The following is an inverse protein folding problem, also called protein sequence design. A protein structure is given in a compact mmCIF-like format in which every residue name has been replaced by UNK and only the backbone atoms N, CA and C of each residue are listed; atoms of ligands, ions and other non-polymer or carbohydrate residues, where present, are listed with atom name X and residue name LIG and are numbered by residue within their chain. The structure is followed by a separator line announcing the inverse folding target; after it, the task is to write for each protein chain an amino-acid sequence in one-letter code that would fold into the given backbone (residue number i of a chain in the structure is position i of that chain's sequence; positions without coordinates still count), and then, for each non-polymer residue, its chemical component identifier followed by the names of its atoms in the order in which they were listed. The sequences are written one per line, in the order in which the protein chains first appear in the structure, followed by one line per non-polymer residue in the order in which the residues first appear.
data_IF_160534680310
#
_entry.id   IF_160534680310
#
_cell.length_a   1.000
_cell.length_b   1.000
_cell.length_c   1.000
_cell.angle_alpha   90.00
_cell.angle_beta   90.00
_cell.angle_gamma   90.00
#
_symmetry.space_group_name_H-M   'P 1'
#
loop_
_entity.id
_entity.type
_entity.pdbx_description
1 polymer ?
#
# COMPACT_ATOMS: atom_id res chain seq x y z
N UNK A 1 -24.25 -4.31 15.59
CA UNK A 1 -23.78 -5.55 15.62
C UNK A 1 -22.83 -5.79 16.48
N UNK A 2 -22.94 -6.63 17.47
CA UNK A 2 -21.81 -7.06 18.27
C UNK A 2 -21.18 -8.46 18.23
N UNK A 3 -20.61 -8.94 18.69
CA UNK A 3 -20.08 -10.42 19.70
C UNK A 3 -20.73 -10.72 20.55
N UNK A 4 -21.43 -11.00 20.90
CA UNK A 4 -21.50 -11.72 22.67
C UNK A 4 -20.06 -12.59 23.03
N UNK A 5 -19.87 -12.97 23.88
CA UNK A 5 -18.56 -13.66 24.97
C UNK A 5 -18.96 -15.33 24.44
N UNK A 6 -20.04 -15.76 24.15
CA UNK A 6 -20.39 -16.90 23.49
C UNK A 6 -20.17 -17.40 22.49
N UNK A 7 -20.12 -16.19 21.36
CA UNK A 7 -20.11 -16.20 20.13
C UNK A 7 -21.28 -16.22 19.29
N UNK A 8 -22.21 -15.50 19.82
CA UNK A 8 -23.69 -15.19 18.94
C UNK A 8 -23.61 -13.74 18.76
N UNK A 9 -24.01 -13.59 17.44
CA UNK A 9 -24.06 -12.25 16.46
C UNK A 9 -25.30 -11.59 16.81
N UNK A 10 -25.73 -10.28 17.51
CA UNK A 10 -26.71 -10.13 17.41
C UNK A 10 -26.63 -8.80 17.36
N UNK A 11 -28.05 -8.63 16.09
CA UNK A 11 -28.15 -7.16 15.75
C UNK A 11 -29.24 -6.56 16.42
N UNK A 12 -29.77 -5.01 16.47
CA UNK A 12 -30.87 -4.81 17.07
C UNK A 12 -30.97 -3.33 16.44
N UNK A 13 -31.99 -2.93 15.66
CA UNK A 13 -32.50 -1.61 14.83
C UNK A 13 -32.47 -0.90 16.39
N UNK A 14 -31.16 0.27 15.96
CA UNK A 14 -31.05 1.53 16.52
C UNK A 14 -31.67 2.40 16.39
N UNK A 15 -32.47 2.83 15.29
CA UNK A 15 -33.47 3.82 15.15
C UNK A 15 -34.13 4.39 16.02
N UNK A 16 -34.67 3.41 16.52
CA UNK A 16 -35.72 3.77 17.57
C UNK A 16 -37.20 4.09 17.23
N UNK A 17 -37.66 3.80 16.25
CA UNK A 17 -38.77 4.22 15.02
C UNK A 17 -39.56 2.68 14.75
N UNK A 18 -40.62 2.92 15.14
CA UNK A 18 -41.41 1.66 14.55
C UNK A 18 -41.90 1.89 13.19
N UNK A 19 -41.33 0.91 11.98
CA UNK A 19 -41.04 1.02 11.16
C UNK A 19 -42.38 0.31 10.56
N UNK A 20 -43.03 1.14 10.14
CA UNK A 20 -44.28 -0.17 9.21
C UNK A 20 -44.14 0.35 7.72
N UNK A 21 -44.73 -1.28 7.07
CA UNK A 21 -44.94 -1.51 6.05
C UNK A 21 -43.45 -1.95 5.47
N UNK A 22 -42.68 -2.22 5.84
CA UNK A 22 -41.16 -3.01 5.79
C UNK A 22 -41.76 -4.81 5.00
N UNK A 23 -41.15 -4.76 3.92
CA UNK A 23 -42.20 -5.85 2.90
C UNK A 23 -40.78 -7.55 3.29
N UNK A 24 -39.48 -6.87 3.31
CA UNK A 24 -38.57 -7.39 3.97
C UNK A 24 -37.19 -6.83 4.63
N UNK A 25 -36.56 -7.65 5.59
CA UNK A 25 -35.32 -7.03 6.02
C UNK A 25 -33.87 -7.80 5.85
N UNK A 26 -33.02 -7.66 4.46
CA UNK A 26 -32.21 -8.47 4.36
C UNK A 26 -30.91 -7.95 5.08
N UNK A 27 -30.33 -8.98 6.31
CA UNK A 27 -28.52 -9.00 6.77
C UNK A 27 -28.04 -9.31 6.09
N UNK A 28 -26.88 -9.15 5.73
CA UNK A 28 -25.78 -9.88 5.21
C UNK A 28 -24.56 -9.81 6.05
N UNK A 29 -24.09 -10.60 6.51
CA UNK A 29 -22.62 -10.90 6.89
C UNK A 29 -21.48 -11.89 6.42
N UNK A 30 -20.56 -12.06 5.92
CA UNK A 30 -19.71 -12.81 6.00
C UNK A 30 -19.26 -13.75 6.90
N UNK A 31 -19.13 -14.55 6.98
CA UNK A 31 -18.26 -15.78 8.38
C UNK A 31 -16.96 -16.19 7.39
N UNK A 32 -15.68 -15.83 8.43
CA UNK A 32 -14.41 -16.35 7.46
C UNK A 32 -14.89 -17.76 7.61
N UNK A 33 -14.30 -18.17 6.14
CA UNK A 33 -14.16 -19.76 5.53
C UNK A 33 -13.62 -20.79 6.41
N UNK A 34 -12.81 -20.41 7.17
CA UNK A 34 -12.37 -20.92 8.87
C UNK A 34 -13.49 -21.70 9.74
N UNK A 35 -14.98 -20.90 9.28
CA UNK A 35 -15.91 -21.05 11.04
C UNK A 35 -17.22 -22.03 9.60
N UNK A 36 -17.28 -23.49 9.94
CA UNK A 36 -18.24 -24.30 9.53
C UNK A 36 -19.88 -23.74 9.99
N UNK A 37 -20.53 -23.24 8.90
CA UNK A 37 -21.73 -22.94 9.13
C UNK A 37 -22.51 -24.24 9.70
N UNK A 38 -22.83 -24.57 10.30
CA UNK A 38 -23.94 -26.34 10.62
C UNK A 38 -25.10 -26.25 10.71
N UNK A 39 -26.22 -25.01 10.98
CA UNK A 39 -27.29 -24.81 10.44
C UNK A 39 -27.97 -23.35 10.39
N UNK A 40 -28.73 -23.09 10.06
CA UNK A 40 -29.81 -21.46 10.38
C UNK A 40 -31.14 -22.24 11.02
N UNK A 41 -31.23 -21.57 11.98
CA UNK A 41 -32.67 -21.67 12.46
C UNK A 41 -33.44 -20.37 12.12
N UNK A 42 -34.45 -20.31 11.53
CA UNK A 42 -35.24 -19.17 12.10
C UNK A 42 -36.39 -19.38 12.45
N UNK A 43 -36.27 -18.95 13.39
CA UNK A 43 -37.68 -18.34 14.78
C UNK A 43 -38.59 -17.14 14.74
N UNK A 44 -39.67 -16.83 14.99
CA UNK A 44 -40.64 -16.04 14.83
C UNK A 44 -39.22 -14.42 15.02
N UNK A 45 -38.83 -14.53 15.90
CA UNK A 45 -37.80 -13.23 16.35
C UNK A 45 -36.85 -13.36 16.24
N UNK A 46 -35.80 -14.53 15.74
CA UNK A 46 -34.43 -14.36 16.06
C UNK A 46 -33.90 -15.67 14.74
N UNK A 47 -32.99 -15.12 14.18
CA UNK A 47 -32.07 -15.62 13.01
C UNK A 47 -30.79 -16.20 14.45
N UNK A 48 -30.30 -17.24 14.06
CA UNK A 48 -29.61 -17.74 14.78
C UNK A 48 -28.67 -18.39 14.03
N UNK A 49 -27.17 -18.28 14.03
CA UNK A 49 -26.62 -18.92 13.05
C UNK A 49 -25.47 -20.15 13.93
N UNK A 50 -25.54 -21.21 13.70
CA UNK A 50 -24.49 -22.32 14.80
C UNK A 50 -23.47 -22.76 14.08
N UNK A 51 -21.95 -22.10 14.54
CA UNK A 51 -20.69 -22.33 14.27
C UNK A 51 -20.49 -23.52 15.29
N UNK A 52 -20.30 -24.86 14.56
CA UNK A 52 -20.03 -25.69 15.49
C UNK A 52 -19.03 -26.74 15.28
N UNK A 53 -17.47 -26.90 14.73
CA UNK A 53 -16.45 -27.42 15.10
C UNK A 53 -15.33 -26.62 14.87
N UNK A 54 -14.60 -26.51 16.07
CA UNK A 54 -12.83 -25.82 16.24
C UNK A 54 -12.29 -27.57 15.72
N UNK A 55 -12.19 -27.59 14.55
CA UNK A 55 -10.96 -27.88 14.09
C UNK A 55 -9.82 -27.00 14.81
N UNK A 56 -9.49 -27.57 15.48
CA UNK A 56 -7.91 -26.64 16.62
C UNK A 56 -6.77 -27.00 15.22
N UNK A 57 -7.39 -26.37 14.11
CA UNK A 57 -6.42 -26.61 12.94
C UNK A 57 -5.49 -24.67 13.21
N UNK A 58 -4.26 -24.58 13.12
CA UNK A 58 -3.61 -23.32 13.34
C UNK A 58 -4.12 -22.33 12.67
N UNK A 59 -4.49 -21.42 13.14
CA UNK A 59 -4.86 -20.29 12.55
C UNK A 59 -3.49 -19.38 12.45
N UNK A 60 -3.35 -18.24 11.90
CA UNK A 60 -2.49 -17.21 11.49
C UNK A 60 -2.99 -16.07 11.11
N UNK A 61 -2.45 -14.52 11.31
CA UNK A 61 -3.65 -13.81 11.37
C UNK A 61 -2.61 -12.67 11.24
N UNK A 62 -2.64 -11.22 10.35
CA UNK A 62 -2.03 -10.18 10.74
C UNK A 62 -2.84 -8.77 10.75
N UNK A 63 -2.26 -7.96 11.58
CA UNK A 63 -2.69 -6.43 12.20
C UNK A 63 -3.55 -5.78 11.01
N UNK A 64 -2.46 -5.99 9.62
CA UNK A 64 -2.91 -5.63 8.58
C UNK A 64 -2.61 -6.06 7.51
N UNK A 65 -2.92 -5.75 6.70
CA UNK A 65 -3.12 -6.37 5.22
C UNK A 65 -2.23 -5.86 4.09
N UNK A 66 -1.70 -4.17 4.62
CA UNK A 66 -0.95 -3.28 3.49
C UNK A 66 -0.12 -2.66 4.77
N UNK A 67 0.89 -1.96 4.37
CA UNK A 67 1.73 -1.19 4.60
C UNK A 67 2.65 -0.49 3.91
N UNK A 68 3.19 0.52 4.53
CA UNK A 68 4.98 0.56 3.80
C UNK A 68 6.26 -0.08 4.53
N UNK A 69 7.72 0.17 3.29
CA UNK A 69 8.67 0.04 4.01
C UNK A 69 9.37 0.16 5.15
N UNK A 70 9.37 -0.15 6.60
CA UNK A 70 9.59 -0.44 7.40
C UNK A 70 9.20 -0.10 8.71
N UNK A 71 7.60 -0.71 7.70
CA UNK A 71 6.53 -0.69 9.18
C UNK A 71 6.40 -2.09 9.87
N UNK A 72 6.13 -2.04 10.79
CA UNK A 72 6.35 -3.70 11.52
C UNK A 72 4.44 -3.93 10.97
N UNK A 73 4.22 -5.42 10.92
CA UNK A 73 3.67 -6.35 10.71
C UNK A 73 3.22 -7.38 12.00
N UNK A 74 2.57 -7.73 12.65
CA UNK A 74 2.35 -8.18 13.99
C UNK A 74 1.12 -9.64 13.18
N UNK A 75 2.31 -10.53 12.90
CA UNK A 75 1.57 -11.69 13.06
C UNK A 75 1.11 -12.29 14.11
N UNK A 76 0.15 -12.67 14.28
CA UNK A 76 -0.42 -13.79 15.51
C UNK A 76 -0.77 -14.90 14.76
N UNK A 77 -0.90 -15.86 15.63
CA UNK A 77 -1.48 -17.38 15.90
C UNK A 77 -2.35 -18.07 16.87
N UNK A 78 -2.52 -18.89 16.98
CA UNK A 78 -3.35 -19.65 17.85
C UNK A 78 -3.43 -20.70 17.10
N UNK A 79 -4.04 -22.09 18.20
CA UNK A 79 -4.37 -23.56 18.46
C UNK A 79 -3.08 -24.12 17.62
N UNK A 80 -2.13 -23.60 17.99
CA UNK A 80 -0.66 -24.61 17.96
C UNK A 80 -0.17 -25.42 19.42
N UNK A 81 0.38 -26.56 18.78
CA UNK A 81 0.53 -27.65 20.38
C UNK A 81 1.63 -26.83 21.01
N UNK A 82 1.22 -26.68 22.37
CA UNK A 82 1.35 -25.87 23.34
C UNK A 82 2.75 -26.09 23.66
N UNK A 83 3.73 -25.13 24.15
CA UNK A 83 5.30 -24.93 24.13
C UNK A 83 5.93 -25.95 23.32
N UNK A 84 5.21 -25.76 21.74
CA UNK A 84 6.24 -26.78 20.94
C UNK A 84 6.54 -25.64 19.63
N UNK A 85 7.69 -26.42 19.18
CA UNK A 85 8.34 -25.61 17.89
C UNK A 85 7.27 -25.92 16.66
N UNK A 86 7.31 -24.41 16.02
CA UNK A 86 6.44 -24.42 14.51
C UNK A 86 7.53 -23.69 14.09
N UNK A 87 7.23 -23.34 12.55
CA UNK A 87 7.93 -22.98 11.41
C UNK A 87 7.40 -22.14 10.89
N UNK A 88 7.67 -20.88 10.47
CA UNK A 88 7.40 -20.27 9.91
C UNK A 88 7.87 -20.37 8.66
N UNK A 89 6.61 -20.39 7.13
CA UNK A 89 7.23 -20.21 5.96
C UNK A 89 7.01 -18.57 5.21
N UNK A 90 8.33 -18.20 4.81
CA UNK A 90 7.93 -16.55 4.42
C UNK A 90 8.34 -17.05 3.29
N UNK A 91 7.63 -16.27 1.93
CA UNK A 91 7.92 -16.25 0.84
C UNK A 91 7.74 -14.77 0.33
N UNK A 92 7.92 -14.11 -0.67
CA UNK A 92 8.67 -13.05 -1.44
C UNK A 92 7.94 -12.54 -3.20
N UNK A 93 7.70 -11.92 -3.40
CA UNK A 93 8.08 -11.71 -5.19
C UNK A 93 8.99 -10.89 -5.16
N UNK A 94 9.50 -10.49 -4.45
CA UNK A 94 10.90 -10.05 -4.46
C UNK A 94 12.26 -9.83 -4.00
N UNK A 95 12.17 -10.84 -3.02
CA UNK A 95 13.43 -11.80 -1.98
C UNK A 95 13.32 -13.42 -1.98
N UNK A 96 14.02 -14.13 -1.57
CA UNK A 96 14.52 -15.22 -1.21
C UNK A 96 13.52 -15.24 0.05
N UNK A 97 12.67 -16.68 -0.04
CA UNK A 97 11.95 -17.36 0.67
C UNK A 97 13.04 -17.87 1.67
N UNK A 98 12.40 -17.79 2.98
CA UNK A 98 13.03 -18.16 4.27
C UNK A 98 12.48 -18.81 5.22
N UNK A 99 12.41 -19.41 6.14
CA UNK A 99 11.73 -19.71 7.22
C UNK A 99 12.66 -19.95 8.49
N UNK A 100 11.68 -19.94 9.91
CA UNK A 100 12.10 -19.21 10.97
C UNK A 100 11.15 -20.02 12.07
N UNK A 101 12.16 -20.56 13.30
CA UNK A 101 11.59 -21.56 14.36
C UNK A 101 11.10 -20.71 15.04
N UNK A 102 9.81 -21.11 15.77
CA UNK A 102 9.19 -20.42 17.41
C UNK A 102 8.81 -21.19 18.04
N UNK A 103 8.75 -20.99 18.82
CA UNK A 103 7.99 -21.98 20.06
C UNK A 103 6.10 -21.25 20.56
N UNK A 104 5.55 -21.71 20.66
CA UNK A 104 4.48 -21.56 20.89
C UNK A 104 4.41 -21.17 22.68
N UNK A 105 3.57 -20.69 23.04
CA UNK A 105 3.39 -20.13 24.50
C UNK A 105 2.19 -21.54 24.83
N UNK A 106 2.35 -21.71 26.39
CA UNK A 106 1.29 -22.81 27.39
C UNK A 106 0.08 -22.64 26.73
N UNK A 107 -0.68 -21.52 26.28
CA UNK A 107 -2.10 -21.71 25.67
C UNK A 107 -1.89 -21.83 23.97
N UNK A 108 -0.76 -22.57 23.63
CA UNK A 108 -0.52 -22.41 21.90
C UNK A 108 -1.08 -21.31 20.98
N UNK A 109 -0.16 -20.22 21.21
CA UNK A 109 -0.31 -18.84 20.40
C UNK A 109 0.99 -18.48 20.39
N UNK A 110 1.24 -17.86 18.93
CA UNK A 110 2.46 -17.55 18.53
C UNK A 110 2.14 -15.52 18.28
N UNK A 111 3.37 -15.03 18.40
CA UNK A 111 3.51 -13.57 17.66
C UNK A 111 4.77 -13.73 17.37
N UNK A 112 4.13 -12.91 15.95
CA UNK A 112 5.89 -12.52 14.97
C UNK A 112 5.52 -11.17 14.50
N UNK A 113 6.59 -10.34 14.78
CA UNK A 113 6.73 -8.83 14.18
C UNK A 113 7.49 -9.41 13.23
N UNK A 114 6.86 -8.38 11.79
CA UNK A 114 7.70 -8.89 10.81
C UNK A 114 7.95 -7.51 10.21
N UNK A 115 9.33 -6.98 9.51
CA UNK A 115 9.63 -5.55 9.05
C UNK A 115 10.43 -5.73 8.14
N UNK A 116 9.35 -5.51 6.99
CA UNK A 116 10.13 -5.51 5.31
C UNK A 116 10.76 -4.60 5.20
N UNK A 117 12.33 -5.19 4.49
CA UNK A 117 13.03 -3.98 3.77
C UNK A 117 12.73 -3.31 2.69
N UNK A 118 12.51 -4.14 1.72
CA UNK A 118 11.64 -3.88 0.64
C UNK A 118 10.80 -4.06 0.23
N UNK A 119 9.59 -3.22 -0.86
CA UNK A 119 8.72 -2.95 -1.01
C UNK A 119 8.39 -4.48 -2.04
N UNK A 120 7.49 -4.84 -1.96
CA UNK A 120 6.32 -6.28 -2.43
C UNK A 120 5.60 -6.43 -1.38
N UNK A 121 5.39 -8.00 -1.67
CA UNK A 121 3.71 -8.81 -1.58
C UNK A 121 4.95 -9.87 -0.84
N UNK A 122 4.92 -10.39 0.61
CA UNK A 122 4.70 -11.07 1.37
C UNK A 122 4.22 -12.10 1.89
N UNK A 123 4.12 -13.32 1.50
CA UNK A 123 3.20 -14.79 1.98
C UNK A 123 3.66 -14.81 3.01
N UNK A 124 3.06 -15.45 3.91
CA UNK A 124 3.35 -16.28 5.15
C UNK A 124 2.67 -17.57 5.63
N UNK A 125 3.36 -18.76 5.60
CA UNK A 125 2.13 -19.75 6.77
C UNK A 125 3.21 -20.75 8.03
N UNK A 126 2.41 -20.82 8.77
CA UNK A 126 2.78 -21.84 9.99
C UNK A 126 2.60 -23.00 10.07
N UNK A 127 3.71 -23.44 10.31
CA UNK A 127 3.78 -25.42 10.44
C UNK A 127 3.63 -25.95 11.65
N UNK A 128 3.04 -25.88 12.52
CA UNK A 128 3.33 -27.28 13.71
C UNK A 128 4.08 -28.03 13.63
N UNK A 129 5.41 -28.39 14.05
CA UNK A 129 6.70 -29.47 14.14
C UNK A 129 5.71 -30.83 15.06
N UNK A 130 4.84 -30.67 15.73
CA UNK A 130 4.55 -31.67 16.54
C UNK A 130 3.40 -32.51 15.69
N UNK A 131 2.26 -31.45 15.07
CA UNK A 131 1.41 -32.50 14.30
C UNK A 131 1.21 -32.46 12.96
N UNK A 132 1.89 -31.48 12.15
CA UNK A 132 2.27 -31.32 10.59
C UNK A 132 1.54 -30.56 10.23
N UNK A 133 0.33 -30.16 10.79
CA UNK A 133 -0.41 -29.13 10.98
C UNK A 133 -0.04 -28.30 10.28
N UNK A 134 -0.48 -27.18 8.73
CA UNK A 134 -0.02 -25.76 8.92
C UNK A 134 -1.22 -24.83 8.58
N UNK A 135 -1.27 -23.31 8.98
CA UNK A 135 -2.41 -22.61 8.51
C UNK A 135 -2.48 -22.04 7.06
N UNK A 136 -3.46 -21.54 7.06
CA UNK A 136 -3.73 -20.77 5.77
C UNK A 136 -2.67 -19.80 5.43
N UNK A 137 -2.54 -19.67 4.03
CA UNK A 137 -1.01 -18.44 3.51
C UNK A 137 -2.21 -16.94 4.20
N UNK A 138 -0.88 -16.34 4.85
CA UNK A 138 -1.66 -14.57 5.31
C UNK A 138 -0.72 -13.83 4.37
N UNK A 139 -1.12 -13.03 3.43
CA UNK A 139 -0.50 -12.00 2.33
C UNK A 139 -0.43 -10.79 2.78
N UNK A 140 0.63 -9.83 2.97
CA UNK A 140 0.34 -8.68 3.21
C UNK A 140 1.06 -7.68 1.93
N UNK A 141 0.81 -6.59 2.02
CA UNK A 141 1.28 -5.74 0.68
C UNK A 141 2.39 -4.39 1.31
N UNK A 142 3.35 -4.58 1.03
CA UNK A 142 4.18 -3.02 1.10
C UNK A 142 4.94 -2.54 0.13
N UNK A 143 4.38 -1.11 0.48
CA UNK A 143 4.84 -0.21 -0.18
C UNK A 143 6.21 0.65 -0.55
N UNK A 144 6.61 0.84 -1.55
CA UNK A 144 7.65 1.64 -1.64
C UNK A 144 8.40 2.48 -0.96
N UNK A 145 7.23 3.69 -0.41
CA UNK A 145 7.92 4.58 -0.07
C UNK A 145 7.47 4.82 1.36
N UNK A 146 8.51 5.64 2.53
CA UNK A 146 8.20 5.53 3.80
C UNK A 146 8.02 7.09 4.26
N UNK A 147 7.37 7.07 5.29
CA UNK A 147 6.87 8.43 5.79
C UNK A 147 7.81 8.69 6.62
N UNK A 148 8.65 9.73 7.11
CA UNK A 148 9.34 10.01 7.80
C UNK A 148 8.78 10.93 8.97
N UNK A 149 7.59 11.17 8.72
CA UNK A 149 6.83 12.04 9.93
C UNK A 149 7.32 13.43 9.64
N UNK A 150 7.95 13.77 8.77
CA UNK A 150 8.56 15.44 8.86
C UNK A 150 7.95 16.13 7.87
N UNK A 151 7.28 15.36 6.71
CA UNK A 151 6.19 15.91 5.52
C UNK A 151 7.59 15.50 4.57
N UNK A 152 8.50 14.65 4.47
CA UNK A 152 9.16 13.92 3.60
C UNK A 152 8.96 12.16 3.82
N UNK A 153 8.87 11.71 2.13
CA UNK A 153 8.69 10.36 1.93
C UNK A 153 9.95 9.81 1.28
N UNK A 154 10.31 8.66 2.31
CA UNK A 154 12.23 8.41 1.49
C UNK A 154 11.50 7.12 0.68
N UNK A 155 12.03 7.39 -0.93
CA UNK A 155 12.22 6.34 -1.66
C UNK A 155 12.95 5.20 -1.05
N UNK A 156 12.46 4.22 -0.78
CA UNK A 156 13.34 2.87 -0.37
C UNK A 156 14.31 2.40 -1.68
N UNK A 157 14.12 2.22 -2.99
CA UNK A 157 14.55 2.46 -4.21
C UNK A 157 15.85 2.98 -4.89
N UNK A 158 15.81 4.61 -4.62
CA UNK A 158 16.34 5.41 -4.93
C UNK A 158 17.18 5.95 -3.98
N UNK A 159 17.11 5.65 -2.99
CA UNK A 159 17.25 6.62 -1.68
C UNK A 159 17.33 8.17 -1.58
N UNK A 160 16.17 8.65 -2.46
CA UNK A 160 15.70 9.82 -2.63
C UNK A 160 14.48 10.29 -1.38
N UNK A 161 14.97 11.83 -0.78
CA UNK A 161 13.23 11.92 -0.05
C UNK A 161 12.82 12.70 -1.00
N UNK A 162 11.50 12.72 -1.23
CA UNK A 162 10.54 13.83 -1.94
C UNK A 162 9.39 14.34 -0.61
N UNK A 163 8.96 15.76 -1.21
CA UNK A 163 8.19 16.32 -0.13
C UNK A 163 6.66 15.19 -0.79
N UNK A 164 6.26 14.87 0.93
CA UNK A 164 4.73 14.31 0.79
C UNK A 164 3.61 15.13 -0.03
N UNK A 165 3.33 16.31 -0.04
CA UNK A 165 2.90 17.52 -0.65
C UNK A 165 3.68 17.56 -2.01
N UNK A 166 3.31 17.25 -3.16
CA UNK A 166 3.93 17.03 -4.39
C UNK A 166 3.70 18.56 -5.06
N UNK A 167 3.13 19.72 -3.94
CA UNK A 167 2.82 20.90 -4.96
C UNK A 167 3.78 21.91 -3.83
N UNK A 168 5.09 21.74 -4.18
CA UNK A 168 6.37 22.52 -3.37
C UNK A 168 6.38 23.96 -4.05
N UNK A 169 5.42 24.40 -4.90
CA UNK A 169 5.66 25.86 -5.23
C UNK A 169 3.99 26.66 -4.78
N UNK A 170 2.98 25.58 -4.31
CA UNK A 170 1.85 26.49 -3.67
C UNK A 170 0.80 26.72 -5.16
N UNK A 171 1.21 25.91 -6.38
CA UNK A 171 0.66 26.22 -7.59
C UNK A 171 1.94 25.51 -8.88
N UNK A 172 0.83 25.44 -9.70
CA UNK A 172 2.16 25.88 -10.87
C UNK A 172 3.04 26.94 -11.17
N UNK A 173 3.64 26.89 -11.83
CA UNK A 173 4.79 28.23 -11.99
C UNK A 173 5.56 27.90 -13.22
N UNK A 174 5.68 29.07 -13.64
CA UNK A 174 7.22 29.05 -14.92
C UNK A 174 8.40 28.55 -14.68
N UNK A 175 8.98 27.79 -15.19
CA UNK A 175 10.35 27.01 -15.10
C UNK A 175 11.78 28.15 -14.17
N UNK A 176 11.46 29.06 -14.71
CA UNK A 176 12.36 30.03 -14.08
C UNK A 176 12.08 30.17 -12.52
N UNK A 177 11.20 30.53 -12.34
CA UNK A 177 10.64 30.70 -10.89
C UNK A 177 10.73 28.53 -10.32
N UNK A 178 10.80 27.77 -10.83
CA UNK A 178 10.37 26.30 -10.48
C UNK A 178 11.59 26.33 -9.27
N UNK A 179 12.94 26.55 -9.53
CA UNK A 179 14.44 26.33 -8.93
C UNK A 179 14.11 27.33 -7.49
N UNK A 180 13.86 28.66 -7.63
CA UNK A 180 13.66 29.57 -6.49
C UNK A 180 12.44 29.65 -5.60
N UNK A 181 11.47 29.08 -5.94
CA UNK A 181 10.32 28.96 -4.24
C UNK A 181 10.48 27.74 -3.78
N UNK A 182 11.39 27.16 -3.69
CA UNK A 182 11.43 25.59 -2.87
C UNK A 182 11.78 25.83 -1.64
N UNK A 183 11.35 24.92 -0.61
CA UNK A 183 11.69 25.28 0.53
C UNK A 183 13.69 25.30 0.94
N UNK A 184 14.44 25.63 1.71
CA UNK A 184 15.49 25.25 2.35
C UNK A 184 15.83 23.61 2.04
N UNK A 185 17.12 22.93 1.64
CA UNK A 185 17.17 21.99 1.39
C UNK A 185 16.66 20.94 0.31
N UNK A 186 15.90 21.61 0.22
CA UNK A 186 15.14 20.77 -1.30
C UNK A 186 15.09 21.57 -2.62
N UNK A 187 15.24 20.53 -4.10
CA UNK A 187 16.00 21.14 -5.63
C UNK A 187 14.80 20.62 -5.96
N UNK A 188 14.37 20.91 -7.33
CA UNK A 188 13.72 20.69 -8.46
C UNK A 188 14.78 19.29 -9.06
N UNK A 189 13.77 18.23 -9.07
CA UNK A 189 14.78 17.02 -9.83
C UNK A 189 14.99 16.88 -11.21
N UNK A 190 15.98 16.07 -11.21
CA UNK A 190 16.33 16.48 -12.79
C UNK A 190 15.32 15.37 -13.56
N UNK A 191 15.53 14.84 -14.60
CA UNK A 191 13.99 14.02 -15.38
C UNK A 191 14.47 12.67 -15.26
N UNK A 192 15.72 12.44 -14.64
CA UNK A 192 15.87 11.16 -15.15
C UNK A 192 15.38 10.59 -13.49
N UNK A 193 15.38 11.30 -12.06
CA UNK A 193 14.71 11.86 -10.87
C UNK A 193 13.39 11.72 -10.60
N UNK A 194 12.55 12.88 -11.70
CA UNK A 194 11.20 12.32 -11.74
C UNK A 194 10.49 11.22 -12.43
N UNK A 195 10.95 10.55 -13.12
CA UNK A 195 11.28 9.08 -14.02
C UNK A 195 10.79 8.32 -13.11
N UNK A 196 11.72 8.32 -12.25
CA UNK A 196 11.68 7.09 -10.81
C UNK A 196 10.64 7.23 -10.14
N UNK A 197 9.55 8.24 -9.91
CA UNK A 197 8.43 8.06 -9.56
C UNK A 197 7.11 7.66 -10.22
N UNK A 198 7.39 7.90 -11.76
CA UNK A 198 6.78 7.55 -12.72
C UNK A 198 6.83 5.72 -13.02
N UNK A 199 7.99 5.18 -12.61
CA UNK A 199 8.26 3.47 -12.66
C UNK A 199 8.24 2.59 -11.12
N UNK A 200 7.68 2.22 -11.39
CA UNK A 200 7.16 1.31 -9.74
C UNK A 200 8.28 0.78 -9.45
N UNK A 201 9.38 0.34 -10.58
CA UNK A 201 10.48 -0.46 -10.22
C UNK A 201 11.34 0.47 -9.69
N UNK A 202 11.19 2.26 -9.78
CA UNK A 202 12.33 2.79 -9.79
C UNK A 202 13.51 2.98 -10.41
N UNK A 203 13.14 2.08 -11.76
CA UNK A 203 14.53 2.58 -12.69
C UNK A 203 14.05 3.56 -13.89
N UNK A 204 15.09 3.85 -14.75
CA UNK A 204 15.14 4.86 -16.01
C UNK A 204 15.34 3.92 -16.97
N UNK A 205 14.43 2.83 -17.33
CA UNK A 205 14.20 2.12 -18.57
C UNK A 205 13.61 2.67 -19.20
N UNK A 206 13.71 2.61 -21.11
CA UNK A 206 12.70 3.30 -21.42
C UNK A 206 12.86 5.26 -21.64
N UNK A 207 13.72 5.39 -20.53
CA UNK A 207 13.98 6.89 -20.73
C UNK A 207 14.76 7.26 -21.55
N UNK A 208 14.45 8.37 -22.75
CA UNK A 208 14.89 8.76 -23.42
C UNK A 208 14.62 10.37 -24.01
N UNK A 209 16.23 11.21 -23.54
CA UNK A 209 16.44 12.71 -23.28
C UNK A 209 16.40 12.80 -24.55
N UNK A 210 16.43 11.99 -26.01
CA UNK A 210 16.27 12.71 -27.33
C UNK A 210 15.19 12.69 -28.24
N UNK A 211 14.18 11.90 -27.20
CA UNK A 211 13.03 12.19 -27.91
C UNK A 211 12.55 13.17 -28.29
N UNK A 212 11.98 12.85 -29.98
CA UNK A 212 11.49 14.18 -30.54
C UNK A 212 10.25 14.31 -30.34
N UNK A 213 9.43 13.22 -29.64
CA UNK A 213 7.87 13.81 -29.43
C UNK A 213 7.83 13.40 -27.59
N UNK A 214 6.36 13.27 -27.37
CA UNK A 214 6.07 12.61 -25.72
C UNK A 214 6.19 11.54 -25.85
N UNK A 215 6.00 10.52 -24.93
CA UNK A 215 5.98 8.83 -24.55
C UNK A 215 5.67 8.66 -23.25
N UNK A 216 5.19 7.27 -22.85
CA UNK A 216 5.14 7.07 -22.02
C UNK A 216 6.05 6.53 -20.55
N UNK A 217 6.68 6.55 -19.74
CA UNK A 217 7.66 6.14 -18.71
C UNK A 217 7.35 4.23 -18.99
N UNK A 218 6.83 3.83 -19.05
CA UNK A 218 6.27 2.60 -19.45
C UNK A 218 5.78 1.76 -20.57
N UNK A 219 6.15 2.93 -21.34
CA UNK A 219 5.64 2.42 -23.11
C UNK A 219 4.46 2.24 -23.49
N UNK A 220 3.46 2.65 -22.28
CA UNK A 220 1.82 2.74 -22.34
C UNK A 220 1.39 3.85 -20.67
N UNK A 221 0.29 3.97 -21.23
CA UNK A 221 -0.31 4.84 -20.44
C UNK A 221 -0.45 4.05 -18.73
N UNK A 222 -0.24 5.21 -17.87
CA UNK A 222 0.19 4.26 -16.31
C UNK A 222 -0.94 5.16 -15.32
N UNK A 223 -1.32 4.62 -14.62
CA UNK A 223 -1.93 5.76 -13.44
C UNK A 223 -1.29 5.91 -11.89
N UNK A 224 -0.04 6.49 -12.55
CA UNK A 224 0.56 6.81 -11.22
C UNK A 224 0.52 7.76 -10.27
N UNK A 225 -0.56 8.37 -10.30
CA UNK A 225 -1.12 9.28 -9.61
C UNK A 225 -2.48 8.33 -8.49
N UNK A 226 -3.10 7.73 -9.20
CA UNK A 226 -4.04 6.54 -7.87
C UNK A 226 -2.66 6.05 -6.82
N UNK A 227 -1.71 5.22 -7.68
CA UNK A 227 -0.60 4.24 -6.88
C UNK A 227 0.33 5.05 -6.21
N UNK A 228 0.96 6.52 -5.83
CA UNK A 228 1.63 7.43 -5.80
C UNK A 228 1.03 7.82 -4.60
N UNK A 229 -0.84 8.10 -4.14
CA UNK A 229 -1.33 8.80 -3.42
C UNK A 229 -2.01 7.42 -2.37
N UNK A 230 -2.20 6.11 -3.15
CA UNK A 230 -2.00 5.17 -2.16
C UNK A 230 -0.82 5.14 -0.94
N UNK A 231 0.26 5.52 -1.88
CA UNK A 231 1.98 4.67 -0.60
C UNK A 231 1.72 6.56 -0.05
N UNK A 232 0.61 7.53 0.11
CA UNK A 232 0.48 8.36 1.34
C UNK A 232 1.00 9.92 0.91
N UNK A 233 1.31 10.14 -0.60
CA UNK A 233 1.47 11.69 -1.29
C UNK A 233 0.33 12.11 -0.92
N UNK A 234 0.05 13.13 -0.50
CA UNK A 234 -0.70 14.56 -1.46
C UNK A 234 -0.37 14.92 -2.84
N UNK A 235 -0.52 13.96 -3.81
CA UNK A 235 -0.24 14.36 -5.28
C UNK A 235 -1.15 15.14 -6.06
N UNK A 236 -1.16 16.20 -6.59
CA UNK A 236 -1.58 16.93 -7.52
C UNK A 236 -2.29 16.18 -8.67
N UNK A 237 -3.27 15.76 -9.14
CA UNK A 237 -3.75 15.21 -10.09
C UNK A 237 -5.14 15.47 -11.52
N UNK A 238 -4.95 16.67 -12.15
CA UNK A 238 -5.90 16.79 -12.94
C UNK A 238 -5.30 16.27 -13.97
N UNK A 239 -6.21 15.77 -15.18
CA UNK A 239 -5.59 15.39 -16.63
C UNK A 239 -5.19 16.20 -17.36
N UNK A 240 -4.61 17.30 -16.39
CA UNK A 240 -3.80 18.44 -17.34
C UNK A 240 -2.17 19.00 -16.50
N UNK A 241 -1.64 18.10 -15.41
CA UNK A 241 -0.52 18.99 -14.90
C UNK A 241 0.29 18.00 -14.83
N UNK A 242 1.74 18.53 -14.97
CA UNK A 242 2.84 17.81 -15.10
C UNK A 242 3.19 18.56 -14.14
N UNK A 243 4.62 17.54 -13.63
CA UNK A 243 5.66 18.34 -12.63
C UNK A 243 7.34 17.96 -13.40
N UNK A 244 7.83 19.94 -13.41
CA UNK A 244 9.11 20.29 -14.01
C UNK A 244 9.75 19.35 -13.80
N UNK A 245 10.86 19.02 -14.34
CA UNK A 245 12.25 18.88 -14.21
C UNK A 245 13.18 19.56 -14.65
N UNK A 246 14.53 20.04 -13.89
CA UNK A 246 15.60 20.52 -13.91
C UNK A 246 15.94 20.52 -15.03
N UNK A 247 15.67 19.36 -16.10
CA UNK A 247 16.53 19.16 -16.93
C UNK A 247 15.83 20.23 -18.49
N UNK A 248 17.01 20.63 -19.33
CA UNK A 248 16.51 20.40 -20.25
C UNK A 248 16.38 19.96 -21.66
N UNK A 249 16.10 20.05 -22.51
CA UNK A 249 15.82 19.60 -23.93
C UNK A 249 17.43 19.56 -24.57
N UNK A 250 17.99 18.68 -25.24
CA UNK A 250 19.07 18.34 -25.92
C UNK A 250 19.38 19.90 -26.90
N UNK A 251 18.35 19.15 -27.76
CA UNK A 251 17.80 20.29 -29.07
C UNK A 251 17.98 21.65 -28.51
N UNK A 252 17.43 22.20 -27.38
CA UNK A 252 17.12 23.94 -26.85
C UNK A 252 17.01 23.68 -25.52
N UNK A 253 17.71 25.19 -24.82
CA UNK A 253 17.23 25.02 -22.89
C UNK A 253 16.08 25.89 -23.00
N UNK A 254 15.56 26.01 -23.92
CA UNK A 254 13.71 26.40 -23.96
C UNK A 254 13.15 25.64 -23.61
N UNK A 255 12.98 24.34 -23.64
CA UNK A 255 12.19 23.15 -23.83
C UNK A 255 12.78 22.75 -22.68
N UNK A 256 11.69 22.17 -21.55
CA UNK A 256 11.93 21.83 -20.26
C UNK A 256 11.25 20.05 -20.62
N UNK A 257 12.05 19.46 -20.19
CA UNK A 257 11.89 17.78 -19.57
C UNK A 257 10.16 18.13 -18.29
N UNK A 258 9.54 17.42 -18.30
CA UNK A 258 8.10 17.29 -17.12
C UNK A 258 7.30 15.49 -17.68
N UNK A 259 6.72 15.37 -16.24
CA UNK A 259 6.31 14.29 -16.29
C UNK A 259 4.86 14.41 -15.64
N UNK A 260 3.84 13.68 -16.34
CA UNK A 260 2.67 13.54 -15.92
C UNK A 260 2.69 12.10 -15.18
N UNK A 261 1.79 12.69 -13.64
CA UNK A 261 1.45 11.27 -12.92
C UNK A 261 0.37 10.32 -12.95
N UNK A 262 -0.59 11.00 -13.85
CA UNK A 262 -2.15 10.89 -14.01
C UNK A 262 -1.93 9.60 -15.15
N UNK A 263 -1.34 9.91 -15.93
CA UNK A 263 -1.34 8.48 -17.03
C UNK A 263 0.22 8.14 -17.31
N UNK A 264 1.77 8.81 -16.45
CA UNK A 264 2.78 8.79 -16.99
C UNK A 264 2.91 9.23 -18.11
N UNK A 265 2.51 10.24 -18.71
CA UNK A 265 3.25 11.08 -19.88
C UNK A 265 4.53 11.85 -19.66
N UNK A 266 5.02 11.60 -20.64
CA UNK A 266 6.95 12.32 -20.41
C UNK A 266 6.94 13.31 -21.78
N UNK A 267 7.10 14.56 -21.33
CA UNK A 267 7.40 15.31 -22.46
C UNK A 267 8.21 16.51 -22.05
N UNK A 268 8.14 17.38 -22.92
CA UNK A 268 8.87 18.75 -22.75
C UNK A 268 8.21 19.77 -23.06
N UNK A 269 8.35 21.07 -22.77
CA UNK A 269 7.30 22.14 -23.12
C UNK A 269 8.29 23.62 -22.69
N UNK A 270 8.01 24.56 -23.58
CA UNK A 270 8.52 25.84 -23.89
C UNK A 270 8.70 26.62 -22.73
N UNK A 271 9.87 27.00 -21.56
CA UNK A 271 9.50 27.65 -20.24
C UNK A 271 8.85 28.81 -19.78
N UNK A 272 8.51 29.33 -21.12
CA UNK A 272 7.60 30.71 -21.16
C UNK A 272 6.08 30.43 -21.08
N UNK A 273 6.13 29.50 -22.00
CA UNK A 273 4.88 29.72 -22.21
C UNK A 273 3.47 28.45 -21.28
N UNK A 274 4.21 27.47 -20.84
CA UNK A 274 4.23 26.15 -20.04
C UNK A 274 4.32 26.92 -18.29
N UNK A 275 2.96 26.29 -17.47
CA UNK A 275 3.09 26.34 -15.90
C UNK A 275 2.79 25.15 -16.13
N UNK A 276 3.74 23.89 -14.62
CA UNK A 276 3.47 23.11 -14.39
C UNK A 276 3.98 23.29 -12.56
N UNK A 277 3.85 22.42 -11.95
CA UNK A 277 4.04 21.78 -10.80
C UNK A 277 5.36 21.43 -10.11
N UNK A 278 5.79 21.96 -9.17
CA UNK A 278 7.27 21.10 -8.60
C UNK A 278 7.24 19.91 -7.90
N UNK A 279 7.84 19.03 -7.65
CA UNK A 279 7.64 18.02 -6.37
C UNK A 279 8.79 17.92 -6.27
N UNK A 280 9.42 18.70 -5.37
CA UNK A 280 10.56 18.61 -4.60
C UNK A 280 11.36 17.46 -4.32
N UNK A 281 12.95 17.38 -4.80
CA UNK A 281 13.39 16.51 -3.90
C UNK A 281 14.72 16.68 -3.27
N UNK A 282 14.91 15.64 -2.50
CA UNK A 282 16.61 16.40 -1.96
C UNK A 282 17.23 14.41 -1.73
N UNK A 283 18.70 14.54 -1.52
CA UNK A 283 19.31 13.47 -1.01
C UNK A 283 19.02 12.70 0.10
N UNK A 284 18.63 11.25 0.28
CA UNK A 284 18.32 10.73 1.17
C UNK A 284 19.71 10.73 1.92
N UNK A 285 19.55 10.61 3.11
CA UNK A 285 20.66 10.40 4.49
C UNK A 285 20.29 8.83 4.76
#
# INVERSE_FOLDING_TARGET
MYIEDNGNISWEDKSGKSQSGIKSVKASFSIKSNYLTLGEIVSNDNYAVFVKNYAESPVLEVDKASGNVGDTFKFTGRNFTKSRSVKFSISSDVAMTFAEIRTADDEGKISYDFEPTIAGTYTMSVKDLMTGDETSNVSIKVKRFKDNGDGSMMDTITKLQWMKKSDGCAGTVHWATANTCLPSGWRLPTIQELYTLCREDGTTTGLDINAEDWYYCNGHAVDRWSQIKDDGFDVQSDYHWYYWSSTTHTSSTTFIWYVGMSDGVVSYGDNYYYSNYVWPVRSGH
#
